data_IF_750165082494
#
_entry.id   IF_750165082494
#
_cell.length_a   1.000
_cell.length_b   1.000
_cell.length_c   1.000
_cell.angle_alpha   90.00
_cell.angle_beta   90.00
_cell.angle_gamma   90.00
#
_symmetry.space_group_name_H-M   'P 1'
#
loop_
_entity.id
_entity.type
_entity.pdbx_description
1 polymer ?
#
# COMPACT_ATOMS: atom_id res chain seq x y z
N UNK A 1 4.26 -23.39 11.07
CA UNK A 1 4.63 -22.75 9.23
C UNK A 1 3.54 -21.19 9.97
N UNK A 2 4.58 -20.62 9.85
CA UNK A 2 3.90 -18.71 9.77
C UNK A 2 3.91 -18.28 8.67
N UNK A 3 3.18 -17.35 8.53
CA UNK A 3 2.53 -17.04 6.92
C UNK A 3 3.19 -15.39 7.25
N UNK A 4 3.73 -14.95 6.02
CA UNK A 4 3.94 -13.27 6.28
C UNK A 4 3.19 -12.88 5.07
N UNK A 5 3.28 -11.62 5.01
CA UNK A 5 2.57 -10.62 3.79
C UNK A 5 3.47 -9.26 3.40
N UNK A 6 3.71 -8.74 2.48
CA UNK A 6 3.93 -7.13 1.98
C UNK A 6 3.04 -6.81 1.15
N UNK A 7 2.87 -5.49 1.45
CA UNK A 7 1.62 -5.08 0.59
C UNK A 7 3.02 -3.61 -0.04
N UNK A 8 2.49 -3.56 -1.47
CA UNK A 8 3.71 -2.60 -2.22
C UNK A 8 2.88 -2.05 -3.14
N UNK A 9 2.71 -0.88 -3.11
CA UNK A 9 2.01 0.09 -3.91
C UNK A 9 2.49 0.90 -4.67
N UNK A 10 2.18 1.23 -6.34
CA UNK A 10 3.06 1.54 -7.04
C UNK A 10 1.96 2.40 -7.95
N UNK A 11 2.59 3.78 -8.78
CA UNK A 11 1.58 4.59 -9.33
C UNK A 11 2.02 4.71 -10.67
N UNK A 12 1.65 4.37 -11.79
CA UNK A 12 2.21 4.78 -13.43
C UNK A 12 1.04 5.41 -14.04
N UNK A 13 1.66 6.46 -14.87
CA UNK A 13 3.26 6.74 -15.08
C UNK A 13 3.66 7.53 -13.95
N UNK A 14 4.50 6.90 -13.18
CA UNK A 14 5.68 7.89 -12.05
C UNK A 14 5.50 9.27 -12.14
N UNK A 15 5.22 10.06 -10.89
CA UNK A 15 5.16 11.90 -11.68
C UNK A 15 4.36 12.26 -11.55
N UNK A 16 3.42 11.90 -12.95
CA UNK A 16 2.73 12.52 -14.14
C UNK A 16 1.47 13.71 -13.22
N UNK A 17 1.34 13.23 -12.36
CA UNK A 17 0.40 13.53 -11.27
C UNK A 17 0.83 13.90 -9.35
N UNK A 18 0.69 15.29 -8.95
CA UNK A 18 1.05 15.38 -7.53
C UNK A 18 0.85 14.48 -6.87
N UNK A 19 0.10 13.41 -6.78
CA UNK A 19 -0.08 12.46 -5.91
C UNK A 19 0.55 12.13 -4.91
N UNK A 20 0.49 12.18 -3.72
CA UNK A 20 0.71 11.92 -2.36
C UNK A 20 -0.02 10.57 -1.86
N UNK A 21 0.63 9.40 -1.43
CA UNK A 21 -0.20 7.88 -0.96
C UNK A 21 0.47 8.01 -0.16
N UNK A 22 -0.04 7.32 1.19
CA UNK A 22 0.14 6.83 2.42
C UNK A 22 -0.65 5.29 2.45
N UNK A 23 -0.06 4.72 3.13
CA UNK A 23 -0.95 3.09 3.32
C UNK A 23 -1.11 3.01 5.19
N UNK A 24 -1.77 2.87 6.00
CA UNK A 24 -1.58 2.92 7.32
C UNK A 24 -2.49 1.89 8.11
N UNK A 25 -1.60 1.09 8.63
CA UNK A 25 -2.25 0.04 9.61
C UNK A 25 -3.36 0.67 10.46
N UNK A 26 -4.55 -0.43 10.44
CA UNK A 26 -5.75 0.06 11.60
C UNK A 26 -5.24 -0.09 12.57
N UNK A 27 -4.07 -1.13 13.08
CA UNK A 27 -3.59 -1.63 14.22
C UNK A 27 -1.75 -1.65 14.26
N UNK A 28 -1.06 -2.01 15.20
CA UNK A 28 0.30 -2.44 14.92
C UNK A 28 0.37 -4.18 14.72
N UNK A 29 1.04 -3.99 13.46
CA UNK A 29 1.04 -5.53 13.32
C UNK A 29 2.40 -6.03 13.53
N UNK A 30 2.55 -7.16 13.64
CA UNK A 30 3.94 -7.80 13.90
C UNK A 30 5.08 -7.38 12.87
N UNK A 31 5.86 -6.87 12.66
CA UNK A 31 7.03 -6.78 11.66
C UNK A 31 7.83 -8.42 11.56
N UNK A 32 7.84 -8.41 10.31
CA UNK A 32 8.96 -9.83 10.19
C UNK A 32 9.74 -8.96 9.65
N UNK A 33 10.75 -7.59 9.59
CA UNK A 33 11.57 -6.76 8.80
C UNK A 33 10.95 -6.96 7.25
N UNK A 34 11.95 -6.04 6.59
CA UNK A 34 11.77 -5.46 5.11
C UNK A 34 10.48 -5.03 4.58
N UNK A 35 9.68 -4.87 5.69
CA UNK A 35 8.27 -4.46 5.10
C UNK A 35 7.71 -5.46 5.01
N UNK A 36 7.93 -6.73 5.46
CA UNK A 36 7.04 -7.85 5.76
C UNK A 36 5.96 -7.68 7.05
N UNK A 37 5.11 -8.36 6.81
CA UNK A 37 3.86 -8.35 8.40
C UNK A 37 3.59 -10.22 8.71
N UNK A 38 3.73 -10.57 9.69
CA UNK A 38 3.18 -11.82 10.45
C UNK A 38 1.99 -11.60 10.17
N UNK A 39 1.06 -12.76 9.41
CA UNK A 39 -0.28 -13.10 9.32
C UNK A 39 -1.02 -13.97 10.53
N UNK A 40 0.08 -14.75 11.49
CA UNK A 40 -0.08 -15.27 12.31
C UNK A 40 -0.10 -16.99 12.36
N UNK A 41 -0.48 -17.89 13.31
CA UNK A 41 -0.74 -19.03 13.06
C UNK A 41 -1.93 -19.78 13.59
N UNK A 42 -2.50 -20.46 12.39
CA UNK A 42 -3.73 -21.36 13.15
C UNK A 42 -5.36 -20.96 13.30
N UNK A 43 -5.50 -19.97 13.35
CA UNK A 43 -7.33 -19.05 13.16
C UNK A 43 -7.03 -17.90 12.22
N UNK A 44 -8.36 -17.64 11.63
CA UNK A 44 -8.32 -16.53 10.50
C UNK A 44 -7.83 -15.42 11.10
N UNK A 45 -7.14 -14.73 10.51
CA UNK A 45 -6.55 -13.27 11.22
C UNK A 45 -7.27 -12.65 10.31
N UNK A 46 -7.55 -11.20 10.30
CA UNK A 46 -7.94 -9.98 9.29
C UNK A 46 -6.58 -8.68 9.84
N UNK A 47 -6.20 -8.45 8.92
CA UNK A 47 -5.92 -6.97 9.06
C UNK A 47 -6.22 -6.10 7.88
N UNK A 48 -6.20 -4.91 8.37
CA UNK A 48 -6.89 -3.69 7.74
C UNK A 48 -6.25 -2.71 7.39
N UNK A 49 -6.19 -2.26 6.30
CA UNK A 49 -5.44 -0.63 6.10
C UNK A 49 -6.38 0.30 5.24
N UNK A 50 -5.69 1.13 5.67
CA UNK A 50 -6.12 2.20 5.02
C UNK A 50 -5.36 3.13 3.71
N UNK A 51 -5.68 3.14 2.97
CA UNK A 51 -4.59 4.34 1.42
C UNK A 51 -5.17 5.11 1.43
N UNK A 52 -4.72 6.24 1.99
CA UNK A 52 -5.02 7.62 1.49
C UNK A 52 -4.56 8.24 0.25
N UNK A 53 -5.38 8.78 -0.54
CA UNK A 53 -4.57 9.43 -1.74
C UNK A 53 -5.22 10.71 -2.04
N UNK A 54 -3.80 11.68 -1.86
CA UNK A 54 -4.02 13.00 -2.00
C UNK A 54 -3.25 14.05 -2.93
N UNK A 55 -4.28 14.31 -3.60
CA UNK A 55 -3.99 15.37 -4.33
C UNK A 55 -3.14 16.87 -3.77
N UNK A 56 -2.25 17.12 -4.23
CA UNK A 56 -1.20 18.05 -3.99
C UNK A 56 -2.18 19.11 -4.53
N UNK A 57 -3.06 20.01 -3.51
CA UNK A 57 -3.71 21.10 -3.56
C UNK A 57 -3.21 22.25 -4.42
N UNK A 58 -1.79 22.54 -4.17
CA UNK A 58 -0.65 23.38 -4.26
C UNK A 58 -0.38 23.39 -5.73
N UNK A 59 -0.86 22.07 -6.71
CA UNK A 59 -0.45 22.10 -8.28
C UNK A 59 -1.83 21.66 -8.88
N UNK A 60 -2.79 21.91 -8.69
CA UNK A 60 -4.24 21.48 -8.97
C UNK A 60 -4.20 22.67 -10.84
N UNK A 61 -3.31 22.48 -11.61
CA UNK A 61 -4.12 23.14 -13.01
C UNK A 61 -4.19 22.20 -14.20
N UNK A 62 -4.72 23.22 -14.69
CA UNK A 62 -5.52 22.42 -16.25
C UNK A 62 -4.59 21.67 -17.06
N UNK A 63 -3.36 21.71 -16.65
CA UNK A 63 -2.19 20.68 -17.59
C UNK A 63 -2.21 19.50 -17.20
N UNK A 64 -3.15 18.97 -15.95
CA UNK A 64 -3.62 17.64 -15.10
C UNK A 64 -5.05 17.27 -15.37
N UNK A 65 -5.76 18.05 -16.15
CA UNK A 65 -7.12 17.55 -16.03
C UNK A 65 -7.29 16.17 -17.10
N UNK A 66 -6.86 16.16 -18.21
CA UNK A 66 -6.56 14.68 -18.77
C UNK A 66 -5.47 14.03 -18.50
N UNK A 67 -5.37 14.26 -17.51
CA UNK A 67 -4.02 12.59 -17.11
C UNK A 67 -4.76 11.92 -16.37
N UNK A 68 -4.13 11.00 -16.42
CA UNK A 68 -4.74 9.66 -15.76
C UNK A 68 -3.64 8.75 -15.07
N UNK A 69 -3.19 7.88 -14.01
CA UNK A 69 -2.86 7.12 -13.72
C UNK A 69 -3.36 5.93 -12.80
N UNK A 70 -2.48 5.15 -13.00
CA UNK A 70 -3.17 3.74 -12.36
C UNK A 70 -2.06 3.32 -10.72
N UNK A 71 -3.25 3.31 -9.88
CA UNK A 71 -2.62 2.78 -8.37
C UNK A 71 -2.88 1.33 -8.88
N UNK A 72 -1.57 0.44 -8.43
CA UNK A 72 -1.15 -0.79 -8.37
C UNK A 72 -1.32 -1.10 -7.10
N UNK A 73 -2.03 -1.45 -6.27
CA UNK A 73 -1.62 -2.56 -5.21
C UNK A 73 -1.59 -3.97 -5.43
N UNK A 74 0.10 -4.44 -4.70
CA UNK A 74 0.09 -5.64 -5.08
C UNK A 74 0.90 -6.39 -3.34
N UNK A 75 0.06 -7.69 -2.66
CA UNK A 75 -0.03 -8.49 -1.79
C UNK A 75 0.76 -9.65 -2.06
N UNK A 76 2.09 -9.36 -1.63
CA UNK A 76 2.84 -10.65 -1.69
C UNK A 76 2.74 -11.31 -0.43
N UNK A 77 2.87 -12.80 -0.44
CA UNK A 77 2.41 -13.49 0.88
C UNK A 77 3.39 -14.59 0.85
N UNK A 78 4.32 -14.85 1.62
CA UNK A 78 5.16 -15.84 2.05
C UNK A 78 4.89 -17.24 3.35
N UNK A 79 4.91 -18.46 2.96
CA UNK A 79 5.20 -19.09 4.16
C UNK A 79 6.60 -18.88 4.64
N UNK A 80 6.91 -19.04 5.76
CA UNK A 80 7.71 -19.25 6.68
C UNK A 80 7.92 -20.72 7.20
N UNK A 81 9.18 -21.18 7.21
CA UNK A 81 9.34 -22.54 8.20
C UNK A 81 9.40 -22.01 9.55
#
# INVERSE_FOLDING_TARGET
>A
MLLKYKIEISIEPEGELPLLSTLTPDDSYAAAGGGWIFLGMGSPVSHLYTLTIVWDSGTTGSEYSEKEQSIKITINAEQID
#
